data_IF_231154580391
#
_entry.id   IF_231154580391
#
_cell.length_a   1.000
_cell.length_b   1.000
_cell.length_c   1.000
_cell.angle_alpha   90.00
_cell.angle_beta   90.00
_cell.angle_gamma   90.00
#
_symmetry.space_group_name_H-M   'P 1'
#
loop_
_entity.id
_entity.type
_entity.pdbx_description
1 polymer ?
#
# COMPACT_ATOMS: atom_id res chain seq x y z
N UNK A 1 -20.15 16.31 7.23
CA UNK A 1 -18.72 16.00 7.03
C UNK A 1 -18.00 14.85 8.19
N UNK A 2 -18.37 13.60 7.86
CA UNK A 2 -18.13 12.84 9.33
C UNK A 2 -17.09 11.97 8.66
N UNK A 3 -16.13 12.60 8.85
CA UNK A 3 -14.61 12.04 8.68
C UNK A 3 -13.92 11.55 9.47
N UNK A 4 -14.64 12.14 11.04
CA UNK A 4 -14.30 11.75 12.61
C UNK A 4 -14.83 10.79 13.38
N UNK A 5 -15.66 9.99 12.23
CA UNK A 5 -16.68 9.08 13.25
C UNK A 5 -15.87 8.06 13.20
N UNK A 6 -14.69 7.47 12.51
CA UNK A 6 -13.91 5.93 12.15
C UNK A 6 -13.61 5.36 13.26
N UNK A 7 -13.79 5.48 14.26
CA UNK A 7 -13.26 5.30 15.82
C UNK A 7 -14.62 4.55 16.94
N UNK A 8 -15.28 3.73 16.28
CA UNK A 8 -15.92 2.46 17.20
C UNK A 8 -15.29 1.30 17.38
N UNK A 9 -15.08 0.79 18.67
CA UNK A 9 -14.57 -0.34 19.52
C UNK A 9 -14.91 -1.65 18.54
N UNK A 10 -15.74 -1.84 17.90
CA UNK A 10 -16.44 -3.21 17.01
C UNK A 10 -15.16 -3.38 15.45
N UNK A 11 -14.96 -1.66 15.33
CA UNK A 11 -14.03 -1.97 14.41
C UNK A 11 -12.37 -2.76 14.55
N UNK A 12 -11.89 -2.23 15.76
CA UNK A 12 -10.54 -3.02 16.02
C UNK A 12 -10.00 -4.25 16.41
N UNK A 13 -11.41 -5.08 16.50
CA UNK A 13 -11.47 -6.59 16.15
C UNK A 13 -11.20 -7.09 14.60
N UNK A 14 -11.97 -6.06 14.03
CA UNK A 14 -12.12 -6.89 12.21
C UNK A 14 -10.68 -6.40 11.36
N UNK A 15 -9.73 -5.24 12.53
CA UNK A 15 -8.55 -5.04 11.57
C UNK A 15 -7.63 -5.71 11.75
N UNK A 16 -7.68 -6.92 12.62
CA UNK A 16 -6.06 -7.98 12.91
C UNK A 16 -7.08 -9.60 11.76
N UNK A 17 -7.72 -9.13 11.14
CA UNK A 17 -8.58 -10.41 10.09
C UNK A 17 -7.02 -11.16 9.34
N UNK A 18 -7.06 -12.56 9.30
CA UNK A 18 -6.69 -12.86 8.70
C UNK A 18 -6.69 -12.57 7.10
N UNK A 19 -7.88 -12.25 7.18
CA UNK A 19 -8.13 -12.30 5.33
C UNK A 19 -7.64 -10.81 4.67
N UNK A 20 -7.64 -9.82 5.88
CA UNK A 20 -7.02 -8.83 5.88
C UNK A 20 -5.74 -8.87 5.26
N UNK A 21 -4.89 -9.95 5.90
CA UNK A 21 -3.63 -10.21 5.86
C UNK A 21 -3.38 -10.79 4.44
N UNK A 22 -3.79 -11.11 4.30
CA UNK A 22 -3.85 -12.01 2.67
C UNK A 22 -4.25 -10.95 1.72
N UNK A 23 -5.30 -10.44 1.86
CA UNK A 23 -5.88 -9.21 0.76
C UNK A 23 -4.50 -8.00 0.75
N UNK A 24 -4.07 -7.88 2.13
CA UNK A 24 -2.61 -7.05 1.73
C UNK A 24 -1.61 -7.20 1.55
N UNK A 25 -1.18 -9.08 1.33
CA UNK A 25 -0.56 -9.57 0.74
C UNK A 25 -0.29 -9.27 -0.85
N UNK A 26 -1.76 -9.95 -1.22
CA UNK A 26 -2.15 -9.74 -2.83
C UNK A 26 -1.97 -7.90 -3.65
N UNK A 27 -2.59 -6.95 -2.20
CA UNK A 27 -2.34 -5.72 -2.75
C UNK A 27 -0.95 -5.39 -2.94
N UNK A 28 -0.09 -6.17 -2.10
CA UNK A 28 1.41 -5.94 -2.17
C UNK A 28 2.12 -6.20 -3.48
N UNK A 29 1.29 -7.78 -4.06
CA UNK A 29 1.48 -7.80 -5.16
C UNK A 29 1.43 -7.33 -6.49
N UNK A 30 0.30 -6.74 -6.38
CA UNK A 30 -0.34 -5.79 -7.77
C UNK A 30 -0.06 -4.52 -7.59
N UNK A 31 0.44 -3.84 -6.49
CA UNK A 31 1.06 -2.63 -6.56
C UNK A 31 2.46 -2.15 -7.07
N UNK A 32 3.06 -3.61 -6.42
CA UNK A 32 4.36 -3.87 -7.30
C UNK A 32 4.01 -4.13 -9.17
N UNK A 33 3.43 -4.46 -9.20
CA UNK A 33 2.89 -4.66 -11.03
C UNK A 33 2.40 -3.57 -11.82
N UNK A 34 1.86 -2.72 -10.92
CA UNK A 34 1.44 -1.63 -11.85
C UNK A 34 2.25 -0.82 -11.42
N UNK A 35 2.75 0.01 -10.12
CA UNK A 35 3.36 1.03 -10.01
C UNK A 35 2.55 1.65 -8.53
N UNK A 36 3.64 2.32 -7.88
CA UNK A 36 2.83 3.49 -6.51
C UNK A 36 1.83 4.30 -6.85
N UNK A 37 2.53 5.23 -8.00
CA UNK A 37 1.66 6.24 -8.36
C UNK A 37 0.81 6.27 -9.27
N UNK A 38 0.47 5.00 -10.19
CA UNK A 38 -0.84 4.24 -10.63
C UNK A 38 -1.84 3.83 -9.67
N UNK A 39 -1.18 3.11 -8.61
CA UNK A 39 -2.29 2.30 -7.55
C UNK A 39 -3.13 3.52 -6.73
N UNK A 40 -2.00 4.64 -6.75
CA UNK A 40 -2.65 6.02 -5.72
C UNK A 40 -3.80 6.59 -6.50
N UNK A 41 -3.74 6.72 -7.67
CA UNK A 41 -4.53 7.11 -8.92
C UNK A 41 -6.16 5.73 -8.87
N UNK A 42 -5.70 4.25 -8.88
CA UNK A 42 -6.31 3.65 -8.94
C UNK A 42 -7.44 3.87 -7.57
N UNK A 43 -6.95 3.97 -7.17
CA UNK A 43 -7.50 4.06 -5.27
C UNK A 43 -8.56 5.23 -5.35
N UNK A 44 -8.11 6.47 -6.13
CA UNK A 44 -9.13 7.88 -6.37
C UNK A 44 -10.14 7.04 -7.31
N UNK A 45 -9.93 6.20 -8.29
CA UNK A 45 -10.88 5.44 -9.15
C UNK A 45 -11.80 4.64 -8.36
N UNK A 46 -11.16 3.85 -7.44
CA UNK A 46 -12.09 2.70 -6.73
C UNK A 46 -13.33 3.98 -5.89
N UNK A 47 -12.95 4.24 -5.41
CA UNK A 47 -13.50 5.52 -4.09
C UNK A 47 -14.64 6.18 -4.92
N UNK A 48 -14.16 6.77 -6.29
CA UNK A 48 -15.30 7.23 -6.99
C UNK A 48 -15.77 6.21 -7.26
N UNK A 49 -16.04 5.31 -7.99
CA UNK A 49 -17.14 4.31 -8.41
C UNK A 49 -17.73 3.60 -7.19
N UNK A 50 -17.54 3.57 -6.33
CA UNK A 50 -18.31 3.24 -4.85
C UNK A 50 -18.73 4.21 -4.49
N UNK A 51 -18.73 5.85 -4.35
CA UNK A 51 -19.55 6.82 -4.64
C UNK A 51 -20.70 6.83 -5.57
N UNK A 52 -20.30 6.28 -6.50
CA UNK A 52 -21.50 6.29 -7.83
C UNK A 52 -22.09 5.49 -7.27
N UNK A 53 -22.13 4.18 -7.15
CA UNK A 53 -22.76 3.03 -6.92
C UNK A 53 -23.62 3.47 -5.60
N UNK A 54 -23.05 3.47 -4.36
CA UNK A 54 -24.03 4.23 -3.52
C UNK A 54 -24.81 5.45 -3.99
N UNK A 55 -25.15 6.33 -4.87
CA UNK A 55 -25.76 7.42 -5.08
C UNK A 55 -27.03 6.40 -6.07
N UNK A 56 -26.59 5.30 -6.77
CA UNK A 56 -27.37 4.39 -7.76
C UNK A 56 -28.34 4.11 -6.22
N UNK A 57 -28.18 3.48 -5.15
CA UNK A 57 -28.90 2.74 -4.60
C UNK A 57 -28.15 0.91 -4.47
N UNK A 58 -27.05 1.04 -5.09
CA UNK A 58 -26.03 -0.31 -4.83
C UNK A 58 -25.71 0.02 -3.23
N UNK A 59 -25.81 -1.78 -2.77
CA UNK A 59 -25.37 -2.12 -1.61
C UNK A 59 -23.69 -2.24 -2.16
N UNK A 60 -22.83 -1.45 -1.52
CA UNK A 60 -21.14 -1.62 -2.03
C UNK A 60 -20.48 -1.83 -0.67
N UNK A 61 -21.11 -2.41 0.32
CA UNK A 61 -20.74 -2.56 2.03
C UNK A 61 -19.37 -3.76 1.47
N UNK A 62 -19.70 -4.76 1.02
CA UNK A 62 -18.37 -5.81 0.11
C UNK A 62 -17.67 -4.72 -0.38
N UNK A 63 -17.65 -4.48 -1.60
CA UNK A 63 -16.87 -3.36 -2.29
C UNK A 63 -15.88 -2.70 -1.49
N UNK A 64 -16.41 -1.63 -0.41
CA UNK A 64 -15.92 -0.96 0.35
C UNK A 64 -15.08 -1.79 1.07
N UNK A 65 -15.38 -2.33 2.19
CA UNK A 65 -14.68 -3.29 2.55
C UNK A 65 -13.21 -3.93 1.91
N UNK A 66 -13.58 -4.56 0.82
CA UNK A 66 -12.62 -5.67 0.17
C UNK A 66 -11.43 -4.69 -1.03
N UNK A 67 -12.12 -3.31 -1.37
CA UNK A 67 -11.46 -2.68 -2.59
C UNK A 67 -10.88 -1.70 -1.61
N UNK A 68 -11.60 -0.54 -1.10
CA UNK A 68 -11.06 0.36 -0.64
C UNK A 68 -10.52 0.22 0.54
N UNK A 69 -10.50 -0.18 1.57
CA UNK A 69 -10.34 -0.78 3.16
C UNK A 69 -9.26 -1.69 3.07
N UNK A 70 -8.85 -2.62 1.61
CA UNK A 70 -8.16 -3.58 1.99
C UNK A 70 -6.88 -3.20 0.42
N UNK A 71 -7.11 -3.87 -0.51
CA UNK A 71 -7.12 -4.46 -1.46
C UNK A 71 -6.35 -2.83 -2.99
N UNK A 72 -6.97 -1.56 -2.25
CA UNK A 72 -6.53 -0.01 -2.67
C UNK A 72 -6.17 0.97 -1.66
N UNK A 73 -6.42 0.12 -0.20
CA UNK A 73 -6.04 1.04 1.11
C UNK A 73 -4.06 1.61 0.04
N UNK A 74 -4.29 2.82 0.03
CA UNK A 74 -3.06 3.56 -0.27
C UNK A 74 -2.17 3.27 1.03
N UNK A 75 -1.51 3.09 2.38
CA UNK A 75 -0.69 2.59 3.30
C UNK A 75 -0.45 1.08 3.08
N UNK A 76 -1.53 0.39 2.09
CA UNK A 76 -1.03 -0.93 1.66
C UNK A 76 -0.21 -0.84 0.24
N UNK A 77 -0.92 -0.76 -0.59
CA UNK A 77 -0.78 -0.77 -1.89
C UNK A 77 0.58 -0.02 -2.41
N UNK A 78 0.56 1.35 -2.28
CA UNK A 78 1.48 1.90 -2.67
C UNK A 78 3.04 2.08 -1.61
N UNK A 79 2.80 1.62 -0.32
CA UNK A 79 3.80 0.96 0.62
C UNK A 79 4.51 -0.23 -0.05
N UNK A 80 3.91 -1.12 -0.71
CA UNK A 80 4.59 -2.09 -1.27
C UNK A 80 5.02 -1.90 -2.49
N UNK A 81 4.20 -0.88 -3.48
CA UNK A 81 5.39 -0.69 -4.36
C UNK A 81 6.48 0.17 -4.08
N UNK A 82 6.44 1.07 -3.42
CA UNK A 82 7.96 1.83 -2.29
C UNK A 82 8.45 0.70 -1.83
N UNK A 83 8.49 -0.10 -0.91
CA UNK A 83 9.18 -1.12 -0.91
C UNK A 83 10.09 -2.26 -1.92
N UNK A 84 9.26 -2.35 -2.58
CA UNK A 84 9.73 -3.03 -3.82
C UNK A 84 10.55 -2.39 -4.92
N UNK A 85 10.55 -0.77 -4.88
CA UNK A 85 11.19 -0.05 -5.89
C UNK A 85 12.54 0.03 -5.27
N UNK A 86 12.88 0.33 -3.58
CA UNK A 86 13.81 0.33 -2.60
C UNK A 86 14.68 -0.59 -3.13
N UNK A 87 13.93 -1.96 -3.25
CA UNK A 87 14.87 -3.05 -3.30
C UNK A 87 15.25 -3.55 -4.71
N UNK A 88 14.65 -3.08 -6.14
CA UNK A 88 14.48 -3.65 -7.56
C UNK A 88 15.74 -2.25 -7.83
N UNK A 89 15.65 -1.06 -7.21
CA UNK A 89 16.83 -0.36 -7.13
C UNK A 89 18.35 -1.05 -6.83
N UNK A 90 18.43 -2.06 -6.13
CA UNK A 90 19.95 -2.92 -5.85
C UNK A 90 19.88 -3.49 -6.70
N UNK A 91 19.03 -3.99 -7.58
CA UNK A 91 19.30 -5.43 -8.72
C UNK A 91 18.91 -5.03 -9.87
N UNK A 92 18.20 -3.91 -10.22
CA UNK A 92 17.99 -3.52 -11.34
C UNK A 92 18.38 -2.07 -11.71
N UNK A 93 18.19 -2.44 -13.35
CA UNK A 93 18.61 -0.61 -13.89
C UNK A 93 16.94 0.45 -13.48
N UNK A 94 17.15 0.22 -12.21
CA UNK A 94 16.06 1.52 -11.74
C UNK A 94 16.58 2.35 -10.97
N UNK A 95 16.03 3.66 -10.52
CA UNK A 95 16.28 4.45 -8.91
C UNK A 95 15.22 4.06 -8.40
N UNK A 96 16.03 3.76 -7.04
CA UNK A 96 15.35 3.47 -6.35
C UNK A 96 14.23 4.13 -5.82
N UNK A 97 14.09 5.13 -6.01
CA UNK A 97 13.12 6.35 -5.52
C UNK A 97 11.93 6.25 -6.77
N UNK A 98 11.94 5.57 -7.71
CA UNK A 98 10.96 5.93 -9.06
C UNK A 98 9.77 5.28 -8.70
N UNK A 99 8.71 5.00 -7.91
CA UNK A 99 7.79 4.83 -7.42
C UNK A 99 6.81 4.80 -8.05
N UNK A 100 6.61 5.58 -9.71
CA UNK A 100 6.12 5.68 -10.38
C UNK A 100 5.96 4.26 -11.80
N UNK A 101 6.90 3.75 -11.60
CA UNK A 101 7.59 2.72 -12.95
C UNK A 101 6.70 1.21 -12.12
N UNK A 102 6.18 0.69 -13.03
CA UNK A 102 5.51 -0.45 -13.14
C UNK A 102 7.09 -1.67 -12.96
N UNK A 103 6.82 -2.13 -12.18
CA UNK A 103 8.06 -3.66 -11.67
C UNK A 103 8.15 -4.67 -12.98
N UNK A 104 6.53 -4.94 -13.48
CA UNK A 104 6.58 -5.64 -13.84
C UNK A 104 7.74 -6.13 -14.70
N UNK A 105 8.14 -5.28 -15.47
CA UNK A 105 9.62 -5.35 -16.65
C UNK A 105 10.26 -6.18 -15.69
N UNK A 106 11.01 -6.34 -14.41
CA UNK A 106 12.08 -6.91 -13.91
C UNK A 106 11.70 -8.31 -13.95
N UNK A 107 11.08 -9.38 -14.40
CA UNK A 107 10.28 -10.28 -14.36
C UNK A 107 11.06 -11.10 -13.10
N UNK A 108 11.19 -10.84 -11.61
CA UNK A 108 12.08 -11.17 -10.42
C UNK A 108 10.87 -11.42 -9.49
N UNK A 109 10.78 -12.44 -9.25
CA UNK A 109 9.88 -13.10 -8.52
C UNK A 109 10.09 -12.98 -6.59
N UNK A 110 11.30 -12.81 -6.91
CA UNK A 110 11.54 -11.20 -5.66
C UNK A 110 11.20 -10.28 -5.09
N UNK A 111 11.52 -9.40 -6.20
CA UNK A 111 10.90 -7.94 -6.32
C UNK A 111 9.36 -7.97 -5.88
N UNK A 112 8.38 -8.94 -6.38
CA UNK A 112 7.04 -9.16 -6.21
C UNK A 112 7.06 -9.60 -4.65
N UNK A 113 7.84 -10.34 -3.97
CA UNK A 113 8.05 -10.81 -2.75
C UNK A 113 7.73 -9.61 -1.61
N UNK A 114 9.24 -9.03 -2.07
CA UNK A 114 9.44 -7.70 -1.17
C UNK A 114 8.03 -6.82 -1.27
N UNK A 115 7.08 -6.59 -2.31
CA UNK A 115 5.98 -5.62 -2.30
C UNK A 115 5.05 -6.37 -1.67
N UNK A 116 4.96 -7.49 -2.21
CA UNK A 116 3.76 -8.58 -0.96
C UNK A 116 4.71 -8.34 0.79
N UNK A 117 5.65 -8.15 0.90
CA UNK A 117 5.38 -8.28 2.49
C UNK A 117 5.59 -6.99 2.84
N UNK A 118 5.84 -5.72 1.67
CA UNK A 118 6.04 -4.05 1.88
C UNK A 118 4.26 -3.83 2.10
N UNK A 119 3.40 -4.23 1.35
CA UNK A 119 1.80 -4.69 1.76
C UNK A 119 1.28 -4.78 3.11
N UNK A 120 1.64 -6.18 3.31
CA UNK A 120 1.81 -6.78 4.66
C UNK A 120 2.17 -5.84 5.69
N UNK A 121 3.18 -5.18 5.60
CA UNK A 121 3.93 -4.01 6.79
C UNK A 121 3.22 -3.07 6.65
N UNK A 122 2.79 -2.27 5.49
CA UNK A 122 2.10 -1.29 5.56
C UNK A 122 1.28 -1.56 6.46
N UNK A 123 0.33 -2.74 6.37
CA UNK A 123 -0.76 -2.92 6.67
C UNK A 123 -1.27 -3.03 7.75
N UNK A 124 0.13 -4.04 8.53
CA UNK A 124 0.12 -3.93 9.98
C UNK A 124 0.60 -2.84 10.67
N UNK A 125 1.04 -1.96 10.39
CA UNK A 125 1.46 -0.73 10.87
C UNK A 125 0.13 0.48 10.88
N UNK A 126 -0.32 0.50 9.87
CA UNK A 126 -1.91 0.91 9.62
C UNK A 126 -2.86 0.73 10.91
N UNK A 127 -3.10 -0.82 10.85
CA UNK A 127 -3.98 -1.39 11.77
C UNK A 127 -3.43 -1.20 13.30
N UNK A 128 -1.71 -1.33 13.56
CA UNK A 128 -1.12 -0.74 15.00
C UNK A 128 -1.80 0.65 15.62
N UNK A 129 -1.41 1.24 14.22
CA UNK A 129 -2.29 2.99 14.79
C UNK A 129 -3.25 3.24 14.94
N UNK A 130 -4.23 2.71 14.16
CA UNK A 130 -5.65 2.52 14.80
C UNK A 130 -6.23 2.01 15.55
N UNK A 131 -5.68 0.69 16.32
CA UNK A 131 -5.88 0.37 17.08
C UNK A 131 -5.51 1.15 18.76
N UNK A 132 -4.46 1.48 17.94
CA UNK A 132 -4.09 2.78 19.76
C UNK A 132 -4.99 4.40 19.51
N UNK A 133 -5.41 4.53 18.49
CA UNK A 133 -6.26 5.94 18.33
C UNK A 133 -5.30 6.89 18.41
N UNK A 134 -4.05 7.10 17.21
CA UNK A 134 -3.35 7.69 17.57
C UNK A 134 -3.42 9.14 16.95
N UNK A 135 -3.93 10.48 17.67
CA UNK A 135 -4.28 11.60 16.60
C UNK A 135 -3.46 12.56 15.00
N UNK A 136 -3.11 10.85 14.69
CA UNK A 136 -2.33 11.75 13.30
C UNK A 136 -2.94 11.30 12.25
N UNK A 137 -2.61 11.19 10.90
CA UNK A 137 -3.00 10.54 9.62
C UNK A 137 -2.38 9.13 10.32
N UNK A 138 -3.01 7.94 10.08
CA UNK A 138 -2.47 6.74 10.30
C UNK A 138 -1.76 6.47 8.81
N UNK A 139 -2.75 6.51 7.72
CA UNK A 139 -2.34 6.17 6.59
C UNK A 139 -1.22 7.09 6.24
N UNK A 140 -0.89 7.93 6.59
CA UNK A 140 0.75 8.40 6.12
C UNK A 140 1.71 8.53 6.82
N UNK A 141 0.89 8.36 8.01
CA UNK A 141 2.39 7.78 9.17
C UNK A 141 2.91 6.64 8.64
N UNK A 142 2.01 5.84 8.48
CA UNK A 142 2.41 4.25 7.45
C UNK A 142 3.01 4.22 5.99
N UNK A 143 3.31 5.46 5.22
CA UNK A 143 3.50 5.66 4.46
C UNK A 143 5.00 5.73 4.38
N UNK A 144 5.20 6.81 5.76
CA UNK A 144 6.81 7.20 6.12
C UNK A 144 7.46 6.76 6.25
N UNK A 145 6.78 5.62 7.76
CA UNK A 145 7.18 4.62 8.32
C UNK A 145 8.23 3.46 7.06
N UNK A 146 7.30 2.77 6.36
CA UNK A 146 7.42 1.87 5.17
C UNK A 146 9.08 1.77 4.38
N UNK A 147 8.65 3.64 4.15
CA UNK A 147 9.49 4.45 2.96
C UNK A 147 10.56 4.60 3.98
N UNK A 148 10.84 5.10 4.86
CA UNK A 148 12.34 5.08 5.72
C UNK A 148 12.91 3.55 5.98
N UNK A 149 12.00 2.43 6.35
CA UNK A 149 12.61 1.22 6.39
C UNK A 149 13.56 0.68 5.47
N UNK A 150 12.58 1.23 3.97
CA UNK A 150 12.64 0.61 2.67
C UNK A 150 14.39 1.19 2.37
N UNK A 151 14.67 2.60 2.63
CA UNK A 151 16.19 3.27 2.58
C UNK A 151 17.08 2.47 3.36
N UNK A 152 16.38 2.57 4.63
CA UNK A 152 17.63 1.78 5.80
C UNK A 152 18.00 0.14 5.43
N UNK A 153 17.03 -0.41 4.97
CA UNK A 153 17.47 -1.69 4.34
C UNK A 153 17.66 -2.18 2.96
N UNK A 154 17.68 -0.90 2.10
CA UNK A 154 17.92 -1.57 0.98
C UNK A 154 19.06 -0.44 0.77
N UNK A 155 19.67 -0.04 1.79
CA UNK A 155 20.55 1.08 1.27
C UNK A 155 21.56 1.91 -0.05
N UNK A 156 20.15 2.81 -1.10
CA UNK A 156 20.59 2.81 -2.28
C UNK A 156 21.78 4.08 -2.14
N UNK A 157 23.19 3.37 -2.39
CA UNK A 157 24.50 3.78 -3.04
C UNK A 157 23.75 3.77 -4.42
N UNK A 158 23.37 4.64 -4.98
CA UNK A 158 22.71 4.82 -6.98
C UNK A 158 23.56 3.17 -7.27
N UNK A 159 23.47 2.45 -7.70
CA UNK A 159 24.19 1.88 -9.03
C UNK A 159 23.84 2.06 -9.91
N UNK A 160 22.56 3.31 -10.16
CA UNK A 160 22.50 3.89 -10.87
C UNK A 160 23.57 5.09 -11.75
N UNK A 161 24.20 5.69 -10.41
CA UNK A 161 24.90 7.51 -10.36
C UNK A 161 26.65 6.88 -10.27
N UNK A 162 26.61 5.38 -9.51
CA UNK A 162 28.42 4.92 -10.60
C UNK A 162 28.33 4.07 -11.93
N UNK A 163 27.50 4.78 -12.95
CA UNK A 163 27.50 4.10 -14.10
C UNK A 163 27.17 5.23 -15.09
N UNK A 164 27.44 6.66 -14.07
CA UNK A 164 27.52 8.28 -15.11
C UNK A 164 28.92 8.50 -14.44
#
# INVERSE_FOLDING_TARGET
>A
VDYFLYNTPERGYKMFSLSSIILAFFAGILGTLIGGTQTFICTGFVGLLIFLLEHVGVNTTFLNEALSNNLFLPCIIFNAAGLATAYAGTKHEIRGVETSRSLAFTNDPKVLLVGAIGGVLGYLIFAFENYFSFPVDTGAVSVILVGVLGRILFNQEDTYMKRI
#
